data_IF_670849311861
#
_entry.id   IF_670849311861
#
_cell.length_a   1.000
_cell.length_b   1.000
_cell.length_c   1.000
_cell.angle_alpha   90.00
_cell.angle_beta   90.00
_cell.angle_gamma   90.00
#
_symmetry.space_group_name_H-M   'P 1'
#
loop_
_entity.id
_entity.type
_entity.pdbx_description
1 polymer ?
#
# COMPACT_ATOMS: atom_id res chain seq x y z
N UNK A 1 3.58 22.49 -25.78
CA UNK A 1 4.74 22.50 -24.84
C UNK A 1 4.69 22.69 -23.45
N UNK A 2 3.33 22.66 -23.13
CA UNK A 2 2.62 22.42 -21.61
C UNK A 2 1.63 21.99 -20.56
N UNK A 3 1.76 21.11 -22.18
CA UNK A 3 0.87 19.46 -21.14
C UNK A 3 1.91 18.72 -20.95
N UNK A 4 3.09 18.61 -21.69
CA UNK A 4 4.36 17.36 -21.12
C UNK A 4 4.38 17.78 -19.50
N UNK A 5 4.73 19.36 -19.64
CA UNK A 5 5.18 19.99 -18.16
C UNK A 5 4.11 19.69 -17.10
N UNK A 6 3.07 19.69 -17.34
CA UNK A 6 1.72 19.59 -16.60
C UNK A 6 2.08 17.71 -15.66
N UNK A 7 1.78 16.95 -17.16
CA UNK A 7 2.15 15.55 -16.59
C UNK A 7 3.35 15.58 -15.72
N UNK A 8 4.40 15.69 -16.44
CA UNK A 8 5.37 15.91 -14.78
C UNK A 8 5.34 16.26 -13.67
N UNK A 9 4.72 17.28 -13.61
CA UNK A 9 4.40 17.85 -12.10
C UNK A 9 3.05 17.02 -11.49
N UNK A 10 1.84 16.79 -12.28
CA UNK A 10 1.04 15.44 -11.82
C UNK A 10 1.96 14.01 -10.95
N UNK A 11 2.59 13.34 -12.17
CA UNK A 11 3.86 12.22 -12.00
C UNK A 11 4.51 12.36 -10.47
N UNK A 12 4.79 13.79 -10.21
CA UNK A 12 5.69 14.35 -9.35
C UNK A 12 4.83 14.35 -7.85
N UNK A 13 3.84 14.85 -7.90
CA UNK A 13 2.55 15.16 -6.75
C UNK A 13 1.86 13.79 -6.50
N UNK A 14 2.21 12.69 -7.61
CA UNK A 14 1.43 11.14 -7.01
C UNK A 14 2.85 10.35 -6.66
N UNK A 15 3.83 10.70 -6.82
CA UNK A 15 5.42 10.36 -6.32
C UNK A 15 5.31 10.73 -4.79
N UNK A 16 5.34 11.85 -4.55
CA UNK A 16 5.42 12.38 -2.89
C UNK A 16 4.35 11.87 -2.55
N UNK A 17 3.09 11.69 -2.85
CA UNK A 17 1.71 11.00 -2.00
C UNK A 17 2.05 10.20 -1.43
N UNK A 18 2.96 9.44 -2.53
CA UNK A 18 3.03 7.92 -2.31
C UNK A 18 4.21 7.63 -1.16
N UNK A 19 5.45 8.66 -1.47
CA UNK A 19 5.87 8.92 0.13
C UNK A 19 5.89 9.34 1.30
N UNK A 20 5.35 9.83 1.17
CA UNK A 20 4.62 10.19 2.49
C UNK A 20 3.52 9.40 3.08
N UNK A 21 3.01 8.90 2.48
CA UNK A 21 1.90 7.85 2.82
C UNK A 21 2.68 6.54 3.62
N UNK A 22 4.09 5.85 3.06
CA UNK A 22 5.04 4.97 3.33
C UNK A 22 5.54 5.21 4.48
N UNK A 23 5.49 6.89 4.41
CA UNK A 23 6.56 7.24 5.88
C UNK A 23 5.39 6.95 7.19
N UNK A 24 4.24 7.69 6.89
CA UNK A 24 3.32 7.53 7.79
C UNK A 24 2.75 5.72 8.10
N UNK A 25 2.70 5.03 6.84
CA UNK A 25 2.77 3.54 7.30
C UNK A 25 4.05 2.69 8.38
N UNK A 26 5.09 3.51 7.58
CA UNK A 26 6.32 2.71 8.51
C UNK A 26 6.48 3.26 10.02
N UNK A 27 6.07 4.47 10.18
CA UNK A 27 5.39 4.99 11.78
C UNK A 27 4.83 4.39 12.62
N UNK A 28 3.70 3.93 11.83
CA UNK A 28 2.69 3.58 12.71
C UNK A 28 2.74 1.73 12.78
N UNK A 29 3.63 1.44 11.87
CA UNK A 29 3.93 -0.03 12.46
C UNK A 29 4.96 -0.37 13.09
N UNK A 30 6.25 0.67 13.30
CA UNK A 30 7.24 0.61 14.19
C UNK A 30 6.74 1.16 15.57
N UNK A 31 5.77 2.28 15.60
CA UNK A 31 5.00 2.40 17.00
C UNK A 31 4.55 1.03 17.43
N UNK A 32 3.77 0.03 16.51
CA UNK A 32 3.24 -0.79 16.83
C UNK A 32 3.49 -2.01 17.62
N UNK A 33 5.30 -2.13 16.84
CA UNK A 33 5.73 -3.45 17.60
C UNK A 33 6.35 -2.47 18.67
N UNK A 34 6.85 -1.37 18.70
CA UNK A 34 7.27 -0.34 19.97
C UNK A 34 6.63 -1.23 21.71
N UNK A 35 5.34 -1.04 20.98
CA UNK A 35 3.78 -1.17 21.83
C UNK A 35 3.66 -2.65 22.37
N UNK A 36 4.79 -3.37 21.37
CA UNK A 36 4.77 -4.97 21.51
C UNK A 36 3.60 -5.86 21.27
N UNK A 37 3.19 -5.71 19.72
CA UNK A 37 1.92 -6.10 18.89
C UNK A 37 2.84 -6.94 18.09
N UNK A 38 2.66 -8.45 17.76
CA UNK A 38 2.89 -9.00 17.04
C UNK A 38 2.58 -8.70 15.52
N UNK A 39 3.78 -9.21 14.82
CA UNK A 39 3.77 -8.50 12.95
C UNK A 39 2.22 -8.82 12.37
N UNK A 40 1.79 -10.13 13.03
CA UNK A 40 0.48 -10.75 12.40
C UNK A 40 -0.73 -10.05 12.78
N UNK A 41 -0.76 -9.57 13.89
CA UNK A 41 -2.22 -8.43 14.48
C UNK A 41 -2.22 -7.65 13.69
N UNK A 42 -0.59 -6.32 13.54
CA UNK A 42 -0.81 -5.22 13.33
C UNK A 42 -1.02 -5.54 11.15
N UNK A 43 -0.32 -6.57 10.68
CA UNK A 43 -0.79 -6.75 9.22
C UNK A 43 -2.43 -7.16 9.31
N UNK A 44 -2.85 -7.41 9.85
CA UNK A 44 -4.40 -7.77 9.76
C UNK A 44 -5.24 -6.86 9.90
N UNK A 45 -5.06 -5.57 11.02
CA UNK A 45 -5.76 -4.84 11.67
C UNK A 45 -5.36 -3.67 10.24
N UNK A 46 -4.08 -3.45 9.65
CA UNK A 46 -4.13 -2.49 8.63
C UNK A 46 -4.88 -2.91 7.46
N UNK A 47 -4.55 -4.21 7.17
CA UNK A 47 -5.57 -4.92 5.83
C UNK A 47 -7.02 -4.24 6.29
N UNK A 48 -7.64 -4.82 6.99
CA UNK A 48 -8.80 -4.47 7.42
C UNK A 48 -9.26 -3.10 7.53
N UNK A 49 -8.53 -2.56 8.02
CA UNK A 49 -8.84 -0.83 8.12
C UNK A 49 -8.74 -0.62 6.86
N UNK A 50 -7.79 -0.98 5.73
CA UNK A 50 -7.52 0.03 4.61
C UNK A 50 -8.76 -0.10 3.66
N UNK A 51 -8.88 -1.97 3.77
CA UNK A 51 -10.17 -2.45 3.06
C UNK A 51 -11.42 -1.78 3.38
N UNK A 52 -11.16 -1.84 5.02
CA UNK A 52 -12.71 -1.22 5.22
C UNK A 52 -12.74 0.45 4.70
N UNK A 53 -11.69 1.23 5.14
CA UNK A 53 -11.61 3.07 4.66
C UNK A 53 -12.03 3.16 2.94
N UNK A 54 -11.14 2.06 2.35
CA UNK A 54 -11.45 2.17 0.30
C UNK A 54 -12.69 1.83 0.28
N UNK A 55 -13.47 0.91 0.60
CA UNK A 55 -14.89 0.61 0.45
C UNK A 55 -15.87 1.30 1.01
N UNK A 56 -15.61 1.98 2.26
CA UNK A 56 -16.45 3.30 2.56
C UNK A 56 -16.16 4.49 1.62
N UNK A 57 -14.96 4.62 1.41
CA UNK A 57 -14.65 6.12 0.83
C UNK A 57 -15.09 5.82 -1.12
N UNK A 58 -15.01 4.59 -1.52
CA UNK A 58 -15.11 4.35 -2.89
C UNK A 58 -15.80 3.01 -3.66
N UNK A 59 -16.85 2.56 -3.11
CA UNK A 59 -17.43 1.22 -3.11
C UNK A 59 -16.66 0.55 -2.81
N UNK A 60 -17.32 -0.95 -2.51
CA UNK A 60 -16.90 -2.46 -2.61
C UNK A 60 -16.53 -2.82 -3.81
N UNK A 61 -16.21 -2.50 -4.67
CA UNK A 61 -15.89 -2.85 -5.94
C UNK A 61 -14.59 -2.00 -6.40
N UNK A 62 -14.02 -0.99 -5.53
CA UNK A 62 -12.41 -0.53 -5.21
C UNK A 62 -12.31 -1.49 -4.43
N UNK A 63 -12.34 -1.86 -3.81
CA UNK A 63 -11.86 -2.98 -2.31
C UNK A 63 -11.46 -4.35 -2.95
N UNK A 64 -12.68 -4.80 -3.87
CA UNK A 64 -12.24 -5.87 -4.41
C UNK A 64 -11.32 -5.62 -5.48
N UNK A 65 -10.94 -5.21 -6.52
CA UNK A 65 -10.07 -4.58 -7.26
C UNK A 65 -8.92 -4.57 -6.48
N UNK A 66 -8.62 -4.12 -5.31
CA UNK A 66 -7.52 -4.23 -4.39
C UNK A 66 -6.40 -5.54 -3.91
N UNK A 67 -7.99 -6.70 -3.35
CA UNK A 67 -7.98 -7.81 -3.06
C UNK A 67 -7.41 -8.42 -4.70
N UNK A 68 -7.77 -8.23 -5.26
CA UNK A 68 -7.54 -9.24 -6.33
C UNK A 68 -5.85 -8.32 -6.95
N UNK A 69 -5.57 -7.63 -7.00
CA UNK A 69 -4.41 -6.83 -6.94
C UNK A 69 -3.15 -7.64 -5.73
N UNK A 70 -3.59 -7.71 -4.80
CA UNK A 70 -3.16 -8.25 -3.99
C UNK A 70 -2.63 -10.26 -4.38
N UNK A 71 -3.58 -10.90 -4.34
CA UNK A 71 -3.84 -11.94 -5.30
C UNK A 71 -2.69 -11.92 -6.30
N UNK A 72 -2.61 -11.07 -7.27
CA UNK A 72 -1.36 -10.87 -8.17
C UNK A 72 -0.31 -10.79 -7.94
N UNK A 73 -0.07 -10.12 -6.76
CA UNK A 73 1.21 -9.72 -6.35
C UNK A 73 1.70 -11.24 -6.14
N UNK A 74 1.08 -11.80 -4.81
CA UNK A 74 1.36 -13.62 -4.50
C UNK A 74 1.76 -14.04 -5.50
N UNK A 75 0.73 -14.51 -6.51
CA UNK A 75 1.23 -15.24 -7.99
C UNK A 75 2.53 -14.85 -8.45
N UNK A 76 2.79 -13.60 -8.66
CA UNK A 76 3.86 -12.98 -8.78
C UNK A 76 5.39 -13.21 -7.95
N UNK A 77 4.97 -13.32 -6.87
CA UNK A 77 5.87 -13.94 -5.83
C UNK A 77 6.58 -12.81 -5.22
N UNK A 78 5.92 -11.30 -5.13
CA UNK A 78 6.56 -10.46 -4.70
C UNK A 78 6.35 -10.40 -3.21
N UNK A 79 6.16 -10.96 -2.57
CA UNK A 79 6.45 -11.21 -1.26
C UNK A 79 7.12 -12.46 -0.78
N UNK A 80 7.86 -13.22 -1.99
CA UNK A 80 9.08 -14.04 -1.52
C UNK A 80 10.60 -13.20 -0.99
N UNK A 81 11.00 -13.87 0.06
CA UNK A 81 12.05 -13.49 0.58
C UNK A 81 13.26 -14.13 -0.24
N UNK A 82 12.98 -14.65 -0.68
CA UNK A 82 14.44 -14.75 -1.99
C UNK A 82 13.65 -14.97 -3.20
N UNK A 83 14.15 -13.69 -3.73
CA UNK A 83 14.66 -13.59 -5.17
C UNK A 83 16.01 -14.26 -5.51
N UNK A 84 15.92 -15.37 -5.50
CA UNK A 84 17.13 -15.97 -5.95
C UNK A 84 17.07 -15.55 -7.76
N UNK A 85 18.66 -14.64 -7.45
CA UNK A 85 18.74 -14.22 -9.16
C UNK A 85 18.94 -15.47 -9.46
N UNK A 86 18.40 -15.79 -10.50
CA UNK A 86 18.88 -17.04 -11.42
C UNK A 86 19.79 -16.00 -12.71
#
# INVERSE_FOLDING_TARGET
MDGAKLEEIDALILAEKRSITREIFAEAWERALEDGIEAEVIARAFIDGALGELARASGDSEALKMIAMIRSMEQGGEFLLDKTIQ
#
